data_IF_621022285781
#
_entry.id   IF_621022285781
#
_cell.length_a   1.000
_cell.length_b   1.000
_cell.length_c   1.000
_cell.angle_alpha   90.00
_cell.angle_beta   90.00
_cell.angle_gamma   90.00
#
_symmetry.space_group_name_H-M   'P 1'
#
loop_
_entity.id
_entity.type
_entity.pdbx_description
1 polymer ?
#
# COMPACT_ATOMS: atom_id res chain seq x y z
N UNK A 1 -33.38 -16.25 6.80
CA UNK A 1 -31.91 -15.93 5.99
C UNK A 1 -30.71 -14.83 6.61
N UNK A 2 -29.97 -14.99 6.97
CA UNK A 2 -29.25 -13.72 7.81
C UNK A 2 -29.00 -12.94 6.86
N UNK A 3 -28.98 -11.82 6.57
CA UNK A 3 -27.90 -11.33 6.23
C UNK A 3 -26.99 -10.56 6.42
N UNK A 4 -25.86 -10.90 5.89
CA UNK A 4 -24.73 -10.93 6.09
C UNK A 4 -24.11 -8.89 5.97
N UNK A 5 -24.52 -8.37 6.95
CA UNK A 5 -24.29 -7.19 7.16
C UNK A 5 -22.75 -6.46 6.49
N UNK A 6 -22.66 -5.44 5.52
CA UNK A 6 -21.58 -5.19 5.17
C UNK A 6 -20.73 -5.00 5.60
N UNK A 7 -19.31 -5.62 5.40
CA UNK A 7 -18.19 -4.79 6.81
C UNK A 7 -17.90 -3.64 6.23
N UNK A 8 -17.34 -3.25 7.55
CA UNK A 8 -17.45 -1.59 7.56
C UNK A 8 -15.91 -1.57 6.93
N UNK A 9 -15.26 -0.54 6.44
CA UNK A 9 -14.05 -0.35 5.26
C UNK A 9 -13.83 0.63 6.33
N UNK A 10 -12.27 0.99 6.57
CA UNK A 10 -11.23 1.28 7.02
C UNK A 10 -10.43 1.87 6.01
N UNK A 11 -10.51 2.91 6.19
CA UNK A 11 -9.56 3.97 4.94
C UNK A 11 -8.40 4.20 6.01
N UNK A 12 -7.48 4.37 5.08
CA UNK A 12 -6.18 4.57 5.70
C UNK A 12 -6.26 5.90 6.74
N UNK A 13 -6.48 7.30 5.74
CA UNK A 13 -7.40 8.29 6.67
C UNK A 13 -7.82 8.41 8.02
N UNK A 14 -8.83 7.18 7.79
CA UNK A 14 -9.43 7.35 9.00
C UNK A 14 -8.50 6.29 10.40
N UNK A 15 -8.14 5.32 9.53
CA UNK A 15 -7.63 5.09 10.67
C UNK A 15 -6.57 5.81 11.50
N UNK A 16 -5.77 6.48 10.60
CA UNK A 16 -4.84 7.28 11.29
C UNK A 16 -5.32 8.31 12.16
N UNK A 17 -6.69 9.23 12.10
CA UNK A 17 -6.83 10.11 12.96
C UNK A 17 -7.30 9.57 13.93
N UNK A 18 -7.61 8.09 14.37
CA UNK A 18 -8.68 7.22 15.21
C UNK A 18 -7.39 7.15 16.43
N UNK A 19 -5.90 6.64 15.60
CA UNK A 19 -5.01 6.11 15.85
C UNK A 19 -4.45 7.25 17.11
N UNK A 20 -4.05 8.57 15.84
CA UNK A 20 -3.29 9.81 16.60
C UNK A 20 -4.79 10.42 17.76
N UNK A 21 -5.93 10.47 18.32
CA UNK A 21 -6.43 10.79 18.88
C UNK A 21 -6.44 9.93 20.25
N UNK A 22 -6.23 8.41 19.97
CA UNK A 22 -5.94 7.39 20.94
C UNK A 22 -4.91 7.65 21.86
N UNK A 23 -3.76 8.34 21.09
CA UNK A 23 -2.52 8.83 21.74
C UNK A 23 -2.67 9.86 22.74
N UNK A 24 -3.35 10.91 23.10
CA UNK A 24 -3.50 11.79 23.57
C UNK A 24 -3.80 11.56 25.02
N UNK A 25 -2.87 12.08 26.19
CA UNK A 25 -2.62 11.66 27.17
C UNK A 25 -4.55 11.72 27.99
N UNK A 26 -5.15 12.18 27.44
CA UNK A 26 -6.38 13.15 27.99
C UNK A 26 -7.77 12.31 27.71
N UNK A 27 -7.46 11.77 26.43
CA UNK A 27 -8.52 10.57 25.85
C UNK A 27 -8.57 9.35 26.46
N UNK A 28 -9.33 8.61 26.63
CA UNK A 28 -10.01 7.45 26.91
C UNK A 28 -9.81 6.28 25.90
N UNK A 29 -9.17 5.44 25.17
CA UNK A 29 -9.11 4.77 24.07
C UNK A 29 -10.88 4.24 24.27
N UNK A 30 -11.44 3.66 25.53
CA UNK A 30 -12.56 3.08 25.19
C UNK A 30 -13.90 4.17 24.67
N UNK A 31 -13.35 5.56 24.90
CA UNK A 31 -14.72 6.26 24.72
C UNK A 31 -14.46 6.39 22.89
N UNK A 32 -12.90 6.92 22.36
CA UNK A 32 -13.43 6.75 21.47
C UNK A 32 -13.44 5.68 20.33
N UNK A 33 -13.31 4.57 20.56
CA UNK A 33 -13.81 3.30 20.46
C UNK A 33 -15.16 3.02 20.10
N UNK A 34 -16.07 3.95 20.90
CA UNK A 34 -17.36 3.71 21.40
C UNK A 34 -17.76 4.81 20.18
N UNK A 35 -17.06 6.22 20.17
CA UNK A 35 -17.56 6.62 19.26
C UNK A 35 -17.50 6.67 17.70
N UNK A 36 -16.34 6.18 17.44
CA UNK A 36 -15.98 5.39 16.12
C UNK A 36 -16.37 4.30 15.92
N UNK A 37 -17.26 3.23 16.84
CA UNK A 37 -17.60 2.01 16.49
C UNK A 37 -16.55 1.23 15.87
N UNK A 38 -15.16 1.64 16.51
CA UNK A 38 -14.36 0.13 16.53
C UNK A 38 -13.84 -0.33 17.52
N UNK A 39 -13.60 -1.88 17.51
CA UNK A 39 -12.56 -2.13 18.77
C UNK A 39 -11.57 -1.88 19.59
N UNK A 40 -11.72 -1.70 20.71
CA UNK A 40 -9.91 -1.28 20.98
C UNK A 40 -8.81 -2.09 20.80
N UNK A 41 -9.21 -3.40 20.72
CA UNK A 41 -8.11 -4.51 19.86
C UNK A 41 -7.75 -4.15 18.61
N UNK A 42 -8.52 -3.82 17.61
CA UNK A 42 -8.24 -3.15 16.32
C UNK A 42 -7.48 -2.08 16.46
N UNK A 43 -7.48 -0.77 17.45
CA UNK A 43 -7.03 0.29 17.82
C UNK A 43 -5.86 -0.11 18.33
N UNK A 44 -5.31 -1.04 19.14
CA UNK A 44 -3.78 -1.27 19.74
C UNK A 44 -3.38 -1.95 18.40
N UNK A 45 -4.04 -3.14 17.36
CA UNK A 45 -3.35 -3.33 16.39
C UNK A 45 -2.78 -2.32 15.51
N UNK A 46 -3.68 -1.31 15.05
CA UNK A 46 -3.01 0.03 14.35
C UNK A 46 -2.22 0.68 15.05
N UNK A 47 -1.91 0.73 16.11
CA UNK A 47 -0.77 2.02 17.00
C UNK A 47 0.39 1.22 16.96
N UNK A 48 0.04 -0.45 16.95
CA UNK A 48 1.88 -1.12 16.79
C UNK A 48 2.09 -0.84 15.72
N UNK A 49 0.82 -0.88 14.23
CA UNK A 49 1.76 -0.53 13.23
C UNK A 49 2.17 0.62 12.94
N UNK A 50 1.81 1.70 13.73
CA UNK A 50 2.01 3.20 13.18
C UNK A 50 3.44 3.22 13.87
N UNK A 51 3.50 2.66 15.02
CA UNK A 51 4.84 3.10 15.92
C UNK A 51 5.97 2.13 15.17
N UNK A 52 5.85 0.68 15.38
CA UNK A 52 6.68 0.08 14.08
C UNK A 52 7.10 0.17 12.82
N UNK A 53 6.67 1.14 12.18
CA UNK A 53 6.45 2.04 11.08
C UNK A 53 7.27 3.64 10.90
N UNK A 54 6.29 3.85 12.25
CA UNK A 54 6.89 5.82 12.39
C UNK A 54 8.55 6.20 12.06
N UNK A 55 9.49 5.55 13.23
CA UNK A 55 11.05 5.36 12.99
C UNK A 55 11.26 5.46 11.48
N UNK A 56 10.86 4.17 10.78
CA UNK A 56 11.61 3.96 9.23
C UNK A 56 10.80 5.15 8.21
N UNK A 57 9.97 6.00 8.47
CA UNK A 57 9.36 7.16 7.86
C UNK A 57 10.11 8.23 8.19
N UNK A 58 10.31 8.71 9.49
CA UNK A 58 11.29 9.61 10.16
C UNK A 58 12.57 9.20 9.42
N UNK A 59 13.41 8.27 9.65
CA UNK A 59 14.64 8.19 9.16
C UNK A 59 14.65 7.61 7.84
N UNK A 60 13.72 7.89 6.86
CA UNK A 60 13.76 7.98 5.46
C UNK A 60 14.42 9.55 5.18
N UNK A 61 15.09 10.46 4.55
CA UNK A 61 15.09 11.68 4.28
C UNK A 61 14.12 11.89 3.44
N UNK A 62 13.52 12.85 3.49
CA UNK A 62 11.92 13.52 3.63
C UNK A 62 12.30 13.60 1.23
N UNK A 63 12.51 12.26 0.74
CA UNK A 63 13.28 12.56 -0.88
C UNK A 63 11.75 11.63 -1.60
N UNK A 64 10.76 12.42 -0.84
CA UNK A 64 9.41 11.71 -1.44
C UNK A 64 9.71 11.83 -3.17
N UNK A 65 10.53 12.77 -4.39
CA UNK A 65 11.02 13.34 -5.17
C UNK A 65 12.22 12.21 -5.24
N UNK A 66 12.93 11.69 -4.57
CA UNK A 66 13.42 10.45 -5.66
C UNK A 66 13.22 9.25 -5.47
N UNK A 67 11.81 8.70 -4.42
CA UNK A 67 11.37 7.57 -4.57
C UNK A 67 10.34 7.78 -5.71
N UNK A 68 9.88 9.22 -6.08
CA UNK A 68 8.70 9.20 -7.65
C UNK A 68 9.83 9.23 -9.01
N UNK A 69 11.22 10.11 -8.74
CA UNK A 69 11.88 9.29 -9.54
C UNK A 69 12.48 8.57 -9.59
N UNK A 70 12.78 7.54 -8.71
CA UNK A 70 13.20 6.05 -9.02
C UNK A 70 12.46 5.12 -9.64
N UNK A 71 11.35 5.26 -8.76
CA UNK A 71 9.96 4.68 -9.14
C UNK A 71 9.74 5.20 -10.81
N UNK A 72 9.49 5.92 -11.60
CA UNK A 72 9.40 6.57 -12.48
C UNK A 72 10.78 6.07 -13.40
N UNK A 73 11.85 6.06 -13.20
CA UNK A 73 13.06 5.64 -13.94
C UNK A 73 12.90 3.91 -14.35
N UNK A 74 12.43 2.80 -12.87
CA UNK A 74 12.06 1.41 -12.81
C UNK A 74 11.03 1.42 -14.09
N UNK A 75 9.73 2.17 -14.08
CA UNK A 75 8.90 2.34 -14.86
C UNK A 75 9.11 2.12 -16.10
N UNK A 76 10.35 2.99 -16.69
CA UNK A 76 10.27 3.52 -17.47
C UNK A 76 11.20 2.07 -18.19
N UNK A 77 12.32 1.63 -17.62
CA UNK A 77 13.26 0.68 -18.13
C UNK A 77 12.39 -0.45 -17.86
N UNK A 78 11.81 -1.20 -17.02
CA UNK A 78 10.33 -2.03 -17.25
C UNK A 78 9.87 -1.79 -18.65
N UNK A 79 9.32 -0.88 -19.31
CA UNK A 79 9.15 -0.64 -20.21
C UNK A 79 9.46 -0.79 -21.41
N UNK A 80 10.66 -0.32 -21.45
CA UNK A 80 11.80 -0.63 -22.98
C UNK A 80 12.06 -2.09 -22.61
N UNK A 81 12.21 -2.96 -21.40
CA UNK A 81 12.40 -4.14 -21.39
C UNK A 81 11.53 -5.05 -22.24
N UNK A 82 9.98 -4.59 -21.67
CA UNK A 82 9.33 -5.23 -22.28
C UNK A 82 8.95 -5.15 -23.86
N UNK A 83 9.08 -3.98 -24.56
CA UNK A 83 9.13 -3.37 -26.34
C UNK A 83 9.96 -4.31 -26.67
N UNK A 84 11.16 -4.73 -26.17
CA UNK A 84 12.67 -5.30 -26.83
C UNK A 84 11.55 -6.80 -26.42
N UNK A 85 11.33 -7.17 -25.56
CA UNK A 85 11.32 -8.85 -25.58
C UNK A 85 10.01 -9.06 -26.87
N UNK A 86 8.92 -8.07 -26.65
CA UNK A 86 7.89 -8.38 -27.56
C UNK A 86 8.19 -8.61 -28.81
N UNK A 87 9.16 -7.67 -29.19
CA UNK A 87 10.58 -7.35 -30.80
C UNK A 87 11.21 -8.64 -30.77
N UNK A 88 11.92 -9.14 -29.67
CA UNK A 88 12.46 -10.44 -30.37
C UNK A 88 11.58 -11.53 -29.72
N UNK A 89 10.30 -11.56 -29.66
CA UNK A 89 9.50 -12.90 -29.01
C UNK A 89 8.97 -12.76 -30.41
N UNK A 90 8.40 -11.75 -31.81
CA UNK A 90 7.98 -11.61 -32.79
C UNK A 90 8.46 -12.39 -33.79
N UNK A 91 10.17 -11.69 -33.85
CA UNK A 91 10.94 -12.20 -34.59
C UNK A 91 11.42 -13.79 -34.54
N UNK A 92 11.14 -14.63 -33.31
CA UNK A 92 11.63 -15.97 -33.21
C UNK A 92 10.63 -16.22 -33.63
N UNK A 93 9.30 -15.98 -33.34
CA UNK A 93 8.29 -16.91 -33.68
C UNK A 93 7.87 -16.84 -35.17
N UNK A 94 8.22 -15.85 -35.99
CA UNK A 94 8.25 -15.97 -37.53
C UNK A 94 9.58 -16.68 -37.91
N UNK A 95 10.71 -16.86 -37.37
CA UNK A 95 11.81 -17.76 -37.76
C UNK A 95 11.20 -19.15 -37.05
N UNK A 96 10.72 -19.40 -35.84
CA UNK A 96 10.15 -20.70 -35.90
C UNK A 96 9.04 -21.46 -37.32
N UNK A 97 8.16 -20.38 -37.37
CA UNK A 97 6.94 -20.87 -38.98
C UNK A 97 8.18 -21.13 -39.67
N UNK A 98 9.53 -20.29 -40.22
CA UNK A 98 10.19 -20.42 -41.24
C UNK A 98 10.88 -21.56 -41.63
N UNK A 99 11.17 -21.83 -40.49
CA UNK A 99 11.91 -22.97 -39.85
C UNK A 99 11.48 -24.33 -40.36
N UNK A 100 9.56 -24.39 -40.29
CA UNK A 100 8.89 -25.58 -39.89
C UNK A 100 8.02 -25.90 -40.67
N UNK A 101 8.25 -25.00 -42.50
CA UNK A 101 8.13 -24.97 -43.57
C UNK A 101 9.52 -25.78 -44.38
#
# INVERSE_FOLDING_TARGET
MSESKPRRAWTAARKLRIVLETLGSDVKLAEVCRREGVSPNLVYKWRKQLAGSAEAIFARPSNGRDIDRRTAKLTEENRRMKDVIAEITAENLELKKTLSD
#
